data_IF_365360615383
#
_entry.id   IF_365360615383
#
_cell.length_a   1.000
_cell.length_b   1.000
_cell.length_c   1.000
_cell.angle_alpha   90.00
_cell.angle_beta   90.00
_cell.angle_gamma   90.00
#
_symmetry.space_group_name_H-M   'P 1'
#
loop_
_entity.id
_entity.type
_entity.pdbx_description
1 polymer ?
#
# COMPACT_ATOMS: atom_id res chain seq x y z
N UNK A 1 -8.96 -9.32 -25.81
CA UNK A 1 -9.08 -7.78 -25.32
C UNK A 1 -7.95 -7.53 -25.20
N UNK A 2 -7.20 -6.56 -26.37
CA UNK A 2 -5.60 -6.04 -26.02
C UNK A 2 -5.28 -5.41 -24.87
N UNK A 3 -4.31 -5.20 -24.80
CA UNK A 3 -3.94 -4.31 -23.35
C UNK A 3 -3.99 -3.09 -23.90
N UNK A 4 -4.67 -2.04 -22.93
CA UNK A 4 -4.69 -0.69 -23.78
C UNK A 4 -3.41 0.33 -23.10
N UNK A 5 -3.04 -0.48 -22.00
CA UNK A 5 -1.63 -0.07 -21.92
C UNK A 5 -0.57 -1.37 -21.65
N UNK A 6 0.79 -0.85 -22.07
CA UNK A 6 2.36 -2.02 -21.67
C UNK A 6 2.64 -1.83 -20.25
N UNK A 7 2.49 -0.45 -19.61
CA UNK A 7 3.11 -0.35 -18.57
C UNK A 7 2.23 0.53 -17.63
N UNK A 8 1.86 0.19 -16.17
CA UNK A 8 1.56 1.16 -15.18
C UNK A 8 1.63 1.42 -13.80
N UNK A 9 1.98 2.40 -13.78
CA UNK A 9 2.76 3.30 -12.89
C UNK A 9 1.02 3.49 -11.42
N UNK A 10 1.14 3.38 -10.63
CA UNK A 10 0.28 3.77 -9.37
C UNK A 10 1.41 4.56 -8.45
N UNK A 11 0.98 6.01 -8.04
CA UNK A 11 1.27 6.34 -7.33
C UNK A 11 0.46 7.03 -6.03
N UNK A 12 0.47 6.72 -4.73
CA UNK A 12 -0.26 6.55 -4.15
C UNK A 12 0.13 8.23 -3.02
N UNK A 13 -0.29 9.24 -2.45
CA UNK A 13 -0.08 10.13 -1.54
C UNK A 13 -0.57 10.28 -0.43
N UNK A 14 -0.21 9.77 0.33
CA UNK A 14 -0.88 9.49 1.92
C UNK A 14 -1.00 11.37 2.97
N UNK A 15 -2.53 11.49 3.38
CA UNK A 15 -2.70 12.66 3.44
C UNK A 15 -2.97 13.59 2.58
N UNK A 16 -2.88 13.73 1.49
CA UNK A 16 -3.03 14.80 0.30
C UNK A 16 -4.40 15.62 0.23
N UNK A 17 -4.42 16.59 0.64
CA UNK A 17 -5.56 17.34 1.08
C UNK A 17 -6.42 18.07 -0.03
N UNK A 18 -7.06 18.21 -1.03
CA UNK A 18 -7.87 18.02 -2.20
C UNK A 18 -7.64 19.54 -2.30
N UNK A 19 -8.16 20.61 -0.71
CA UNK A 19 -8.42 21.54 -0.83
C UNK A 19 -7.13 22.50 -0.73
N UNK A 20 -6.14 21.94 -0.28
CA UNK A 20 -4.68 22.46 0.10
C UNK A 20 -3.93 22.21 -1.63
N UNK A 21 -4.10 21.51 -1.88
CA UNK A 21 -3.31 21.02 -3.37
C UNK A 21 -4.22 21.94 -4.31
N UNK A 22 -5.23 22.36 -4.54
CA UNK A 22 -5.81 23.04 -5.59
C UNK A 22 -5.23 24.68 -5.50
N UNK A 23 -5.44 25.21 -4.03
CA UNK A 23 -4.31 25.89 -3.48
C UNK A 23 -2.94 26.66 -4.33
N UNK A 24 -2.41 25.24 -3.68
CA UNK A 24 -0.89 25.42 -3.83
C UNK A 24 -0.50 25.49 -5.46
N UNK A 25 -1.45 24.77 -6.35
CA UNK A 25 -1.53 25.04 -7.94
C UNK A 25 -2.01 26.12 -8.34
N UNK A 26 -2.93 26.76 -8.00
CA UNK A 26 -2.95 28.07 -8.34
C UNK A 26 -2.11 29.28 -8.02
N UNK A 27 -1.39 29.10 -6.89
CA UNK A 27 0.00 29.79 -6.34
C UNK A 27 0.99 29.78 -7.28
N UNK A 28 0.95 28.73 -8.19
CA UNK A 28 1.77 28.14 -8.87
C UNK A 28 3.10 26.87 -9.07
N UNK A 29 2.87 26.70 -7.78
CA UNK A 29 3.24 25.07 -7.22
C UNK A 29 2.95 23.98 -7.57
N UNK A 30 2.98 23.11 -7.57
CA UNK A 30 3.13 21.41 -8.00
C UNK A 30 2.61 21.75 -9.60
N UNK A 31 3.40 22.12 -10.45
CA UNK A 31 3.67 22.52 -11.58
C UNK A 31 3.79 20.89 -12.20
N UNK A 32 4.30 20.13 -11.77
CA UNK A 32 4.02 18.41 -12.79
C UNK A 32 2.69 18.03 -12.52
N UNK A 33 2.29 17.96 -11.33
CA UNK A 33 0.60 17.53 -11.01
C UNK A 33 0.01 18.17 -11.54
N UNK A 34 0.00 19.61 -12.07
CA UNK A 34 -0.67 20.09 -13.13
C UNK A 34 -0.66 20.29 -13.83
N UNK A 35 0.74 19.56 -14.95
CA UNK A 35 0.57 19.30 -15.97
C UNK A 35 0.28 18.01 -16.07
N UNK A 36 0.39 16.86 -15.22
CA UNK A 36 -0.14 15.38 -15.39
C UNK A 36 -1.72 15.77 -15.76
N UNK A 37 -2.54 16.25 -14.75
CA UNK A 37 -3.95 16.93 -14.89
C UNK A 37 -4.53 17.31 -16.35
N UNK A 38 -3.41 17.93 -17.11
CA UNK A 38 -3.73 19.10 -18.00
C UNK A 38 -3.77 17.59 -19.07
N UNK A 39 -2.94 16.30 -19.19
CA UNK A 39 -2.80 15.54 -20.15
C UNK A 39 -3.56 14.32 -19.77
N UNK A 40 -4.49 14.25 -19.05
CA UNK A 40 -5.20 13.33 -18.42
C UNK A 40 -6.46 13.41 -18.08
N UNK A 41 -7.10 12.79 -17.08
CA UNK A 41 -8.32 12.73 -16.19
C UNK A 41 -8.25 12.95 -14.87
N UNK A 42 -8.72 13.88 -14.36
CA UNK A 42 -9.04 14.29 -13.14
C UNK A 42 -10.86 14.53 -12.95
N UNK A 43 -10.60 14.43 -11.22
CA UNK A 43 -11.93 14.55 -10.45
C UNK A 43 -11.89 16.16 -10.36
N UNK A 44 -12.46 16.89 -10.37
CA UNK A 44 -12.63 18.23 -10.03
C UNK A 44 -12.55 18.27 -8.44
N UNK A 45 -13.40 17.44 -7.29
CA UNK A 45 -13.16 17.59 -6.10
C UNK A 45 -11.91 16.98 -5.47
N UNK A 46 -11.28 16.22 -6.18
CA UNK A 46 -10.06 15.30 -6.03
C UNK A 46 -10.29 13.85 -4.56
N UNK A 47 -11.32 13.86 -4.51
CA UNK A 47 -11.80 13.54 -3.39
C UNK A 47 -12.01 11.66 -4.31
N UNK A 48 -11.36 10.83 -3.42
CA UNK A 48 -11.88 9.63 -3.56
C UNK A 48 -12.89 8.80 -2.66
N UNK A 49 -13.38 8.86 -3.58
CA UNK A 49 -14.75 7.75 -2.97
C UNK A 49 -14.86 6.68 -2.08
N UNK A 50 -14.80 6.52 -0.60
CA UNK A 50 -14.66 5.31 -0.28
C UNK A 50 -15.13 5.46 1.00
N UNK A 51 -15.17 4.19 1.82
CA UNK A 51 -15.88 4.31 2.82
C UNK A 51 -15.91 5.09 3.88
N UNK A 52 -16.22 5.03 4.79
CA UNK A 52 -15.88 5.32 6.83
C UNK A 52 -15.12 3.94 7.42
N UNK A 53 -14.11 4.68 8.14
CA UNK A 53 -13.42 5.96 8.72
C UNK A 53 -12.55 6.26 7.57
N UNK A 54 -12.32 7.70 7.25
CA UNK A 54 -11.22 8.42 6.39
C UNK A 54 -9.60 8.22 6.60
N UNK A 55 -9.28 6.91 7.23
CA UNK A 55 -8.32 7.11 7.98
C UNK A 55 -7.07 5.94 6.63
N UNK A 56 -6.13 5.98 7.21
CA UNK A 56 -4.69 5.80 6.19
C UNK A 56 -5.34 3.87 5.94
N UNK A 57 -5.37 2.80 6.99
CA UNK A 57 -5.40 1.49 6.24
C UNK A 57 -7.14 1.37 5.73
N UNK A 58 -8.05 2.02 5.76
CA UNK A 58 -9.09 1.41 5.45
C UNK A 58 -9.34 2.31 3.78
N UNK A 59 -8.62 3.27 3.57
CA UNK A 59 -8.85 3.93 2.18
C UNK A 59 -7.74 3.48 1.41
N UNK A 60 -6.18 2.98 1.94
CA UNK A 60 -5.56 2.59 0.70
C UNK A 60 -5.77 1.21 1.05
N UNK A 61 -6.75 0.60 1.34
CA UNK A 61 -6.95 -0.75 1.41
C UNK A 61 -7.85 -0.65 0.10
N UNK A 62 -8.79 0.35 0.29
CA UNK A 62 -10.25 0.30 -0.73
C UNK A 62 -9.57 0.62 -1.89
N UNK A 63 -8.62 1.24 -1.97
CA UNK A 63 -7.74 1.80 -3.34
C UNK A 63 -7.47 0.64 -3.85
N UNK A 64 -6.79 -0.38 -3.28
CA UNK A 64 -6.25 -1.74 -3.81
C UNK A 64 -7.23 -2.62 -4.07
N UNK A 65 -8.06 -2.64 -3.24
CA UNK A 65 -9.10 -3.88 -3.90
C UNK A 65 -10.78 -3.25 -4.44
N UNK A 66 -10.44 -2.26 -4.80
CA UNK A 66 -12.13 -1.09 -4.84
C UNK A 66 -13.26 -1.91 -4.02
N UNK A 67 -13.11 -2.16 -3.37
CA UNK A 67 -14.17 -2.57 -2.05
C UNK A 67 -13.97 -1.94 -0.81
N UNK A 68 -15.31 -1.94 -0.26
CA UNK A 68 -15.54 -0.88 0.86
C UNK A 68 -15.14 -1.56 1.92
N UNK A 69 -14.77 -0.81 3.25
CA UNK A 69 -14.31 -1.47 4.61
C UNK A 69 -15.41 -2.67 5.19
N UNK A 70 -16.18 -2.42 5.23
CA UNK A 70 -16.86 -3.60 5.69
C UNK A 70 -16.90 -4.84 4.78
N UNK A 71 -16.29 -4.96 3.16
CA UNK A 71 -16.22 -6.16 2.50
C UNK A 71 -14.45 -6.38 2.75
N UNK A 72 -13.66 -5.46 2.78
CA UNK A 72 -12.45 -5.85 2.93
C UNK A 72 -12.04 -6.32 4.34
N UNK A 73 -12.94 -5.81 5.18
CA UNK A 73 -12.42 -5.80 6.79
C UNK A 73 -11.02 -5.09 7.38
N UNK A 74 -10.72 -4.26 6.30
CA UNK A 74 -10.19 -3.20 7.15
C UNK A 74 -10.50 -2.15 8.03
N UNK A 75 -10.76 -2.13 8.92
CA UNK A 75 -11.71 -0.31 9.54
C UNK A 75 -10.70 0.34 10.18
N UNK A 76 -9.43 -0.25 10.87
CA UNK A 76 -8.78 0.68 11.55
C UNK A 76 -7.56 -0.14 11.65
N UNK A 77 -6.09 0.63 11.94
CA UNK A 77 -4.46 -0.06 12.20
C UNK A 77 -4.36 -1.16 13.26
N UNK A 78 -5.32 -1.09 14.15
CA UNK A 78 -5.66 -2.44 14.78
C UNK A 78 -6.85 -2.58 15.29
N UNK A 79 -7.47 -4.05 15.09
CA UNK A 79 -8.59 -4.64 16.04
C UNK A 79 -8.09 -5.76 16.92
N UNK A 80 -9.76 -6.22 17.58
CA UNK A 80 -9.23 -7.45 18.59
C UNK A 80 -9.09 -8.07 18.37
N UNK A 81 -7.61 -9.17 18.53
CA UNK A 81 -7.46 -10.11 19.29
C UNK A 81 -8.51 -11.50 18.61
N UNK A 82 -9.14 -11.81 17.96
CA UNK A 82 -10.07 -13.26 17.98
C UNK A 82 -9.73 -13.99 19.26
N UNK A 83 -8.79 -14.42 19.87
CA UNK A 83 -8.25 -15.62 20.93
C UNK A 83 -8.02 -14.93 22.07
N UNK A 84 -7.75 -13.55 22.37
CA UNK A 84 -7.44 -12.77 23.43
C UNK A 84 -8.13 -11.04 23.70
N UNK A 85 -9.03 -10.86 24.46
CA UNK A 85 -9.78 -9.69 24.54
C UNK A 85 -8.96 -8.72 24.96
N UNK A 86 -7.93 -9.05 25.61
CA UNK A 86 -7.05 -8.09 26.21
C UNK A 86 -5.95 -7.82 25.21
N UNK A 87 -5.90 -8.52 23.69
CA UNK A 87 -4.77 -8.38 22.77
C UNK A 87 -5.30 -7.62 22.03
N UNK A 88 -4.18 -6.93 21.07
CA UNK A 88 -4.44 -6.28 19.45
C UNK A 88 -4.16 -6.88 18.22
N UNK A 89 -4.31 -6.68 17.39
CA UNK A 89 -4.26 -7.46 16.29
C UNK A 89 -3.70 -6.47 15.03
N UNK A 90 -2.51 -5.93 14.35
CA UNK A 90 -2.36 -4.95 13.70
C UNK A 90 -2.65 -5.10 12.43
N UNK A 91 -3.45 -4.87 11.65
CA UNK A 91 -4.50 -5.10 10.72
C UNK A 91 -3.45 -4.62 9.45
N UNK A 92 -2.54 -4.11 8.75
CA UNK A 92 -1.99 -3.51 7.92
C UNK A 92 -1.34 -4.94 7.04
N UNK A 93 -1.54 -6.10 7.81
CA UNK A 93 -1.36 -7.11 7.29
C UNK A 93 -1.89 -7.69 6.18
N UNK A 94 -1.45 -7.68 4.66
CA UNK A 94 -2.26 -7.97 3.72
C UNK A 94 -3.21 -9.61 3.05
N UNK A 95 -3.11 -10.48 4.19
CA UNK A 95 -3.35 -11.52 4.39
C UNK A 95 -4.61 -11.18 5.43
N UNK A 96 -4.58 -10.01 6.51
CA UNK A 96 -5.96 -9.80 6.93
C UNK A 96 -7.13 -9.54 5.86
N UNK A 97 -6.94 -9.22 4.91
CA UNK A 97 -7.72 -8.21 4.15
C UNK A 97 -8.41 -9.61 3.54
N UNK A 98 -9.97 -9.44 3.49
CA UNK A 98 -11.06 -10.07 2.84
C UNK A 98 -11.24 -9.85 1.48
N UNK A 99 -10.69 -8.85 0.58
CA UNK A 99 -10.70 -8.54 -0.62
C UNK A 99 -9.60 -8.80 -1.62
N UNK A 100 -9.93 -9.32 -2.92
CA UNK A 100 -8.27 -9.03 -3.53
C UNK A 100 -7.99 -8.16 -3.70
N UNK A 101 -6.93 -7.97 -3.53
CA UNK A 101 -5.54 -6.82 -3.95
C UNK A 101 -5.22 -6.94 -5.45
N UNK A 102 -5.13 -5.36 -5.90
CA UNK A 102 -4.82 -5.68 -7.32
C UNK A 102 -3.75 -6.28 -7.70
N UNK A 103 -3.30 -5.95 -7.59
CA UNK A 103 -1.47 -6.31 -7.73
C UNK A 103 -1.59 -8.02 -7.63
N UNK A 104 -2.23 -8.69 -6.92
CA UNK A 104 -2.12 -10.27 -6.67
C UNK A 104 -2.74 -10.50 -8.16
N UNK A 105 -4.07 -9.45 -8.29
CA UNK A 105 -4.98 -9.97 -10.15
C UNK A 105 -3.82 -9.69 -11.23
N UNK A 106 -3.15 -8.26 -11.00
CA UNK A 106 -2.32 -8.48 -12.26
C UNK A 106 -1.22 -9.45 -12.26
N UNK A 107 -0.43 -9.85 -10.86
CA UNK A 107 0.67 -11.25 -10.90
C UNK A 107 0.06 -12.08 -11.39
N UNK A 108 -0.86 -12.89 -11.05
CA UNK A 108 -1.25 -13.95 -11.07
C UNK A 108 -2.00 -14.40 -12.72
N UNK A 109 -2.44 -12.85 -13.51
CA UNK A 109 -2.70 -12.38 -15.05
C UNK A 109 -1.38 -12.72 -15.65
N UNK A 110 0.11 -13.37 -15.18
CA UNK A 110 1.25 -13.19 -15.65
C UNK A 110 2.26 -11.80 -16.06
N UNK A 111 1.60 -11.17 -15.56
CA UNK A 111 2.41 -9.66 -15.29
C UNK A 111 3.27 -9.57 -14.12
N UNK A 112 4.48 -9.11 -14.49
CA UNK A 112 5.79 -8.26 -13.57
C UNK A 112 4.81 -7.62 -12.46
N UNK A 113 4.84 -7.65 -11.71
CA UNK A 113 4.51 -6.74 -10.76
C UNK A 113 5.00 -5.83 -9.23
N UNK A 114 5.55 -5.42 -9.09
CA UNK A 114 5.90 -4.55 -7.95
C UNK A 114 5.47 -3.89 -7.17
N UNK A 115 5.03 -3.97 -5.87
CA UNK A 115 4.34 -3.22 -5.05
C UNK A 115 5.76 -2.52 -3.84
N UNK A 116 5.77 -1.52 -4.02
CA UNK A 116 6.82 -0.35 -3.00
C UNK A 116 6.10 0.07 -1.84
N UNK A 117 6.23 -0.17 -0.92
CA UNK A 117 5.79 0.76 0.68
C UNK A 117 4.42 1.26 0.41
N UNK A 118 3.09 0.39 -0.57
CA UNK A 118 1.47 0.12 -0.35
C UNK A 118 1.53 -0.44 0.88
N UNK A 119 0.63 1.01 1.87
CA UNK A 119 -0.19 0.89 2.90
C UNK A 119 -0.99 -0.70 2.94
N UNK A 120 -0.62 -1.44 3.77
CA UNK A 120 -1.37 -2.76 3.77
C UNK A 120 -0.59 -3.91 2.80
N UNK A 121 0.33 -3.57 2.04
CA UNK A 121 0.83 -4.71 0.91
C UNK A 121 2.41 -5.07 2.01
N UNK A 122 2.01 -5.83 3.01
CA UNK A 122 2.95 -6.57 3.92
C UNK A 122 3.49 -8.14 3.24
N UNK A 123 4.84 -8.68 3.70
CA UNK A 123 5.17 -9.31 3.24
C UNK A 123 4.94 -10.70 4.77
N UNK A 124 4.84 -11.85 4.28
CA UNK A 124 4.62 -12.59 2.51
C UNK A 124 3.55 -12.06 2.28
N UNK A 125 3.05 -11.68 1.16
CA UNK A 125 1.75 -11.07 0.52
C UNK A 125 0.83 -12.09 0.43
N UNK A 126 -0.48 -11.79 0.17
CA UNK A 126 -1.85 -12.43 0.16
C UNK A 126 -1.85 -13.52 -0.86
N UNK A 127 -0.91 -13.42 -2.36
CA UNK A 127 -0.17 -13.89 -3.47
C UNK A 127 0.69 -14.85 -3.34
N UNK A 128 0.80 -16.21 -3.90
CA UNK A 128 2.08 -16.44 -3.93
C UNK A 128 2.96 -16.76 -5.39
N UNK A 129 2.14 -16.00 -6.37
CA UNK A 129 2.79 -15.16 -7.30
C UNK A 129 3.80 -15.33 -7.93
N UNK A 130 4.77 -16.21 -8.52
CA UNK A 130 6.22 -15.53 -8.58
C UNK A 130 6.18 -14.64 -9.81
N UNK A 131 5.54 -13.77 -10.23
CA UNK A 131 5.28 -12.42 -11.01
C UNK A 131 4.79 -11.22 -10.10
N UNK A 132 4.38 -11.76 -8.93
CA UNK A 132 4.85 -10.54 -7.25
C UNK A 132 5.97 -9.82 -6.39
N UNK A 133 6.60 -8.81 -7.04
CA UNK A 133 7.59 -8.59 -5.62
C UNK A 133 6.81 -6.96 -4.64
N UNK A 134 6.77 -7.55 -3.33
CA UNK A 134 6.12 -6.90 -2.88
C UNK A 134 7.34 -6.43 -1.71
N UNK A 135 7.19 -4.80 -1.45
CA UNK A 135 8.46 -4.76 -0.99
C UNK A 135 7.56 -4.07 0.26
N UNK A 136 7.62 -3.89 1.64
CA UNK A 136 6.87 -4.12 2.83
C UNK A 136 6.02 -2.62 3.11
N UNK A 137 4.87 -2.57 2.94
CA UNK A 137 4.16 -2.04 3.27
C UNK A 137 3.15 -1.68 4.48
N UNK A 138 3.45 -2.51 5.22
CA UNK A 138 2.36 -2.66 6.42
C UNK A 138 2.81 -1.17 7.39
N UNK A 139 3.65 -0.75 7.65
CA UNK A 139 3.90 0.00 8.58
C UNK A 139 4.71 1.24 7.53
N UNK A 140 3.29 2.15 7.21
CA UNK A 140 3.44 3.53 6.04
C UNK A 140 4.62 4.52 6.80
N UNK A 141 5.47 4.99 6.31
CA UNK A 141 6.51 5.72 6.83
C UNK A 141 7.46 5.56 7.63
N UNK A 142 7.80 3.85 8.13
CA UNK A 142 8.84 3.78 8.61
C UNK A 142 9.55 2.43 7.79
N UNK A 143 10.13 2.72 7.23
CA UNK A 143 10.86 1.45 6.38
C UNK A 143 11.75 0.69 7.16
N UNK A 144 11.49 -0.78 6.74
CA UNK A 144 12.13 -1.91 7.56
C UNK A 144 11.22 -2.36 8.91
N UNK A 145 10.29 -1.11 9.52
CA UNK A 145 9.14 -1.88 10.66
C UNK A 145 8.50 -2.74 10.21
N UNK A 146 8.51 -3.72 10.28
CA UNK A 146 6.97 -4.95 10.40
C UNK A 146 5.85 -4.70 11.50
N UNK A 147 5.49 -5.64 10.96
CA UNK A 147 4.29 -5.21 11.65
C UNK A 147 3.82 -6.19 13.08
N UNK A 148 4.97 -6.45 14.08
CA UNK A 148 5.08 -6.54 14.68
C UNK A 148 5.14 -8.56 14.70
N UNK A 149 3.96 -9.01 13.75
CA UNK A 149 3.93 -10.20 13.46
C UNK A 149 4.68 -11.03 12.68
N UNK A 150 5.36 -10.31 12.38
CA UNK A 150 6.80 -10.55 11.04
C UNK A 150 7.92 -9.84 11.85
N UNK A 151 8.49 -11.57 11.87
CA UNK A 151 9.90 -10.97 12.76
C UNK A 151 10.99 -10.67 11.95
N UNK A 152 12.35 -10.93 11.83
CA UNK A 152 13.68 -11.03 10.60
C UNK A 152 13.52 -11.48 9.65
N UNK A 153 12.35 -12.62 9.81
CA UNK A 153 12.52 -13.29 8.30
C UNK A 153 11.62 -12.66 7.28
N UNK A 154 10.97 -12.05 7.64
CA UNK A 154 10.19 -11.08 6.51
C UNK A 154 10.72 -9.95 6.30
N UNK A 155 11.72 -8.98 6.87
CA UNK A 155 12.65 -8.23 6.56
C UNK A 155 13.90 -8.27 6.12
N UNK A 156 14.26 -10.28 5.64
CA UNK A 156 15.47 -10.22 5.18
C UNK A 156 14.79 -10.65 3.95
N UNK A 157 13.67 -11.67 3.99
CA UNK A 157 12.62 -11.78 2.47
C UNK A 157 12.76 -10.75 1.69
N UNK A 158 11.84 -9.83 1.98
CA UNK A 158 11.82 -8.45 1.42
C UNK A 158 13.11 -7.40 0.91
N UNK A 159 14.46 -7.96 1.51
CA UNK A 159 15.45 -7.35 1.10
C UNK A 159 16.15 -8.52 -0.24
N UNK A 160 15.98 -9.77 -0.35
CA UNK A 160 16.18 -10.55 -0.87
C UNK A 160 15.73 -10.22 -2.41
N UNK A 161 14.57 -10.19 -2.17
CA UNK A 161 13.77 -9.68 -3.25
C UNK A 161 14.06 -8.13 -4.37
N UNK A 162 14.38 -7.04 -3.28
CA UNK A 162 14.52 -5.74 -3.57
C UNK A 162 15.53 -5.36 -3.75
N UNK A 163 16.83 -6.18 -3.02
CA UNK A 163 18.23 -5.79 -2.39
C UNK A 163 18.31 -4.17 -1.96
N UNK A 164 17.84 -4.01 -0.56
CA UNK A 164 16.91 -3.14 -0.33
C UNK A 164 17.77 -3.14 1.10
N UNK A 165 18.60 -2.82 1.42
CA UNK A 165 19.85 -2.66 2.42
C UNK A 165 19.12 -1.66 3.76
N UNK A 166 18.37 -0.56 3.22
CA UNK A 166 17.25 0.09 4.42
C UNK A 166 16.74 -0.67 5.13
N UNK A 167 16.16 -2.20 4.79
CA UNK A 167 15.32 -2.47 5.69
C UNK A 167 16.42 -2.91 6.47
N UNK A 168 17.75 -3.68 6.20
CA UNK A 168 18.03 -3.98 7.43
C UNK A 168 18.90 -2.80 8.17
N UNK A 169 19.08 -1.87 7.36
CA UNK A 169 19.72 -0.68 8.18
C UNK A 169 18.80 0.08 9.32
N UNK A 170 17.65 0.34 9.36
CA UNK A 170 16.09 0.88 10.13
C UNK A 170 15.41 -0.36 10.87
N UNK A 171 15.35 -1.53 10.73
CA UNK A 171 14.55 -2.53 11.26
C UNK A 171 14.99 -4.72 11.92
N UNK A 172 16.40 -4.39 10.58
CA UNK A 172 16.87 -5.42 10.24
C UNK A 172 17.83 -5.03 11.30
N UNK A 173 18.93 -6.24 11.57
CA UNK A 173 20.15 -6.42 12.71
C UNK A 173 21.08 -6.25 11.30
N UNK A 174 21.18 -4.65 10.93
CA UNK A 174 22.29 -4.62 10.07
C UNK A 174 23.76 -4.90 10.40
N UNK A 175 23.78 -5.22 11.49
CA UNK A 175 25.00 -5.12 11.95
C UNK A 175 25.69 -6.53 11.71
N UNK A 176 25.06 -7.28 11.02
CA UNK A 176 25.54 -8.66 10.50
C UNK A 176 26.61 -8.71 9.50
N UNK A 177 27.16 -7.28 8.57
CA UNK A 177 27.84 -7.09 7.75
C UNK A 177 28.95 -6.55 8.39
#
# INVERSE_FOLDING_TARGET
MEALAKKILVLGIDGMDPKFTKHCMAKGGMKNLKEIIRRGAAREDLVMMGGQPTVTPPMWTTLATGAYPCTHGITAYNRQSPDNLGGQVYNMNSKLCKAEQVWNCFAEAGKKTLVWHWPGSSWPPSSDSPNLSVVDGSSPGSVGMSTGQFDNEMILGASEDVEAPLFLANGGKADAN
#
